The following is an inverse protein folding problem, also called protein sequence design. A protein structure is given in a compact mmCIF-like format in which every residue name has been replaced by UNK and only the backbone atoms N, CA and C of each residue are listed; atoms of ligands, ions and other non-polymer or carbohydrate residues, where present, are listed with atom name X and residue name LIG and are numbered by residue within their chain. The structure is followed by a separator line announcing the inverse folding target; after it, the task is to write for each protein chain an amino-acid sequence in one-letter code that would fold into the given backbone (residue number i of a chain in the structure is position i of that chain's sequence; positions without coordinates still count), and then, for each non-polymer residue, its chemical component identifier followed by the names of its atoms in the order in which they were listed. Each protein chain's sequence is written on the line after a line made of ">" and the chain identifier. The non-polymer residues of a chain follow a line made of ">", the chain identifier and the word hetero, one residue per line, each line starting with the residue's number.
data_IF_554310101411
#
_entry.id   IF_554310101411
#
_cell.length_a   1.000
_cell.length_b   1.000
_cell.length_c   1.000
_cell.angle_alpha   90.00
_cell.angle_beta   90.00
_cell.angle_gamma   90.00
#
_symmetry.space_group_name_H-M   'P 1'
#
loop_
_entity.id
_entity.type
_entity.pdbx_description
1 polymer ?
#
# COMPACT_ATOMS: atom_id res chain seq x y z
N UNK A 1 -15.51 4.43 -26.80
CA UNK A 1 -15.07 5.45 -24.98
C UNK A 1 -14.68 4.27 -24.32
N UNK A 2 -13.69 3.62 -24.17
CA UNK A 2 -12.90 2.19 -23.26
C UNK A 2 -11.55 2.91 -22.76
N UNK A 3 -11.91 2.50 -21.17
CA UNK A 3 -10.61 2.42 -20.33
C UNK A 3 -10.50 3.95 -19.67
N UNK A 4 -10.84 3.80 -18.25
CA UNK A 4 -10.94 5.05 -17.56
C UNK A 4 -9.60 4.98 -17.27
N UNK A 5 -8.95 6.40 -17.03
CA UNK A 5 -7.60 7.17 -16.46
C UNK A 5 -7.16 6.39 -15.07
N UNK A 6 -8.07 6.05 -14.27
CA UNK A 6 -7.24 5.14 -13.83
C UNK A 6 -6.74 4.17 -13.07
N UNK A 7 -6.31 3.78 -14.38
CA UNK A 7 -5.50 2.55 -14.77
C UNK A 7 -3.75 2.60 -14.40
N UNK A 8 -3.56 3.93 -14.92
CA UNK A 8 -2.07 3.95 -15.40
C UNK A 8 -1.50 4.45 -14.17
N UNK A 9 -0.86 4.53 -13.12
CA UNK A 9 -0.14 4.81 -12.34
C UNK A 9 1.16 4.26 -12.53
N UNK A 10 2.27 5.02 -11.63
CA UNK A 10 3.66 4.38 -11.66
C UNK A 10 4.55 5.31 -12.33
N UNK A 11 5.83 5.70 -12.54
CA UNK A 11 7.26 6.34 -12.99
C UNK A 11 7.08 6.81 -14.18
N UNK A 12 6.22 5.90 -15.11
CA UNK A 12 5.99 6.57 -16.37
C UNK A 12 4.90 7.27 -16.69
N UNK A 13 4.00 7.54 -16.17
CA UNK A 13 2.67 8.57 -15.87
C UNK A 13 2.96 9.49 -14.69
N UNK A 14 3.34 9.29 -13.90
CA UNK A 14 3.57 10.04 -12.62
C UNK A 14 5.06 10.52 -12.88
N UNK A 15 5.26 11.10 -13.65
CA UNK A 15 6.57 11.61 -13.95
C UNK A 15 7.41 12.09 -13.12
N UNK A 16 6.78 13.56 -12.84
CA UNK A 16 6.61 14.43 -12.00
C UNK A 16 7.06 14.45 -10.36
N UNK A 17 6.06 13.62 -10.24
CA UNK A 17 6.08 12.81 -8.92
C UNK A 17 7.07 11.99 -8.84
N UNK A 18 7.76 10.99 -9.56
CA UNK A 18 8.53 9.77 -9.36
C UNK A 18 10.19 10.71 -9.60
N UNK A 19 9.89 11.63 -10.25
CA UNK A 19 11.36 12.66 -10.33
C UNK A 19 11.80 13.32 -9.23
N UNK A 20 10.35 14.17 -8.44
CA UNK A 20 11.01 14.70 -6.84
C UNK A 20 10.84 13.14 -5.92
N UNK A 21 10.50 12.44 -5.77
CA UNK A 21 11.28 11.13 -5.03
C UNK A 21 12.17 10.85 -5.37
N UNK A 22 12.83 10.55 -6.49
CA UNK A 22 14.43 9.78 -6.84
C UNK A 22 15.41 10.98 -6.63
N UNK A 23 15.04 12.48 -6.47
CA UNK A 23 15.82 13.56 -6.18
C UNK A 23 15.98 13.08 -4.48
N UNK A 24 14.98 13.31 -3.71
CA UNK A 24 14.84 12.74 -2.71
C UNK A 24 15.55 11.98 -1.82
N UNK A 25 15.38 9.98 -2.46
CA UNK A 25 16.30 9.08 -2.69
C UNK A 25 17.65 9.38 -3.01
N UNK A 26 17.97 10.14 -3.84
CA UNK A 26 19.29 10.28 -4.24
C UNK A 26 20.24 11.31 -3.37
N UNK A 27 19.48 12.17 -2.30
CA UNK A 27 19.94 12.77 -1.38
C UNK A 27 20.08 11.74 -0.02
N UNK A 28 19.27 11.23 -0.33
CA UNK A 28 19.21 10.09 1.23
C UNK A 28 19.41 8.76 0.77
N UNK A 29 20.66 8.00 0.30
CA UNK A 29 20.43 6.61 -0.10
C UNK A 29 20.38 5.62 0.67
N UNK A 30 21.08 6.10 2.22
CA UNK A 30 20.63 4.92 3.31
C UNK A 30 19.22 4.50 3.36
N UNK A 31 17.94 5.74 3.20
CA UNK A 31 16.70 5.60 3.26
C UNK A 31 15.79 5.11 2.20
N UNK A 32 16.30 5.10 0.78
CA UNK A 32 15.99 4.45 -0.02
C UNK A 32 15.89 3.19 -0.18
N UNK A 33 17.15 2.41 0.48
CA UNK A 33 16.94 0.53 1.00
C UNK A 33 16.13 0.78 1.66
N UNK A 34 15.41 0.94 2.70
CA UNK A 34 14.42 0.97 3.71
C UNK A 34 12.80 1.23 3.31
N UNK A 35 12.73 2.40 2.11
CA UNK A 35 11.41 2.74 1.98
C UNK A 35 10.68 1.84 0.51
N UNK A 36 9.62 1.59 0.67
CA UNK A 36 9.07 1.13 -1.01
C UNK A 36 7.86 1.86 -1.33
N UNK A 37 7.14 2.22 -2.52
CA UNK A 37 5.69 2.99 -2.80
C UNK A 37 5.23 1.65 -3.30
N UNK A 38 4.59 1.64 -2.76
CA UNK A 38 2.89 0.83 -3.57
C UNK A 38 1.76 1.41 -3.36
N UNK A 39 1.15 0.99 -4.61
CA UNK A 39 -0.24 1.36 -4.80
C UNK A 39 -1.82 0.62 -4.52
N UNK A 40 -1.69 0.39 -3.08
CA UNK A 40 -2.94 -0.33 -2.69
C UNK A 40 -3.86 -0.32 -3.43
N UNK A 41 -5.07 0.93 -3.46
CA UNK A 41 -6.44 0.90 -3.90
C UNK A 41 -6.52 0.27 -5.89
N UNK A 42 -5.05 0.48 -6.29
CA UNK A 42 -5.03 -0.36 -7.39
C UNK A 42 -5.22 -2.05 -7.55
N UNK A 43 -4.34 -2.47 -6.55
CA UNK A 43 -4.42 -3.65 -6.71
C UNK A 43 -5.31 -4.16 -5.96
N UNK A 44 -5.95 -3.64 -4.82
CA UNK A 44 -7.42 -3.50 -4.69
C UNK A 44 -8.38 -3.51 -5.17
N UNK A 45 -8.36 -2.91 -6.42
CA UNK A 45 -9.51 -2.48 -7.24
C UNK A 45 -9.44 -3.47 -8.21
N UNK A 46 -8.26 -4.47 -8.96
CA UNK A 46 -7.33 -5.54 -9.38
C UNK A 46 -8.01 -6.33 -9.04
N UNK A 47 -7.86 -6.66 -8.02
CA UNK A 47 -8.51 -8.17 -7.28
C UNK A 47 -10.34 -8.03 -6.83
N UNK A 48 -10.99 -6.65 -7.18
CA UNK A 48 -11.91 -6.86 -6.89
C UNK A 48 -12.63 -6.65 -5.59
N UNK A 49 -11.74 -6.09 -4.44
CA UNK A 49 -11.38 -5.87 -2.81
C UNK A 49 -12.07 -4.37 -2.98
N UNK A 50 -12.85 -4.34 -1.48
CA UNK A 50 -13.60 -3.55 -1.39
C UNK A 50 -12.67 -2.71 -0.05
N UNK A 51 -11.55 -1.89 0.07
CA UNK A 51 -10.93 -1.44 1.46
C UNK A 51 -12.34 -0.19 2.21
N UNK A 52 -12.45 -0.53 2.39
CA UNK A 52 -13.40 0.10 2.80
C UNK A 52 -14.52 -0.80 4.11
N UNK A 53 -14.89 -2.41 3.58
CA UNK A 53 -15.28 -3.32 4.27
C UNK A 53 -14.47 -4.23 4.67
N UNK A 54 -13.20 -4.11 4.17
CA UNK A 54 -11.80 -5.68 3.64
C UNK A 54 -10.89 -4.65 4.44
N UNK A 55 -9.78 -5.90 4.49
CA UNK A 55 -8.85 -5.00 4.77
C UNK A 55 -7.52 -6.12 4.45
N UNK A 56 -6.33 -5.22 4.39
CA UNK A 56 -5.43 -6.37 4.27
C UNK A 56 -4.73 -7.06 5.04
N UNK A 57 -4.46 -8.40 4.94
CA UNK A 57 -3.41 -9.23 6.24
C UNK A 57 -2.49 -9.49 5.48
N UNK A 58 -0.80 -8.97 5.91
CA UNK A 58 0.01 -9.22 5.04
C UNK A 58 0.86 -10.42 6.34
N UNK A 59 1.17 -11.64 5.60
CA UNK A 59 2.31 -12.53 6.16
C UNK A 59 3.82 -13.27 5.71
N UNK A 60 4.27 -13.43 6.45
CA UNK A 60 5.38 -13.72 5.98
C UNK A 60 6.20 -15.11 6.15
N UNK A 61 5.81 -15.95 4.57
CA UNK A 61 6.41 -17.27 4.00
C UNK A 61 7.43 -17.71 3.32
N UNK A 62 8.77 -17.33 4.49
CA UNK A 62 9.93 -17.69 3.71
C UNK A 62 10.42 -16.59 3.07
N UNK A 63 10.34 -16.69 1.77
CA UNK A 63 11.24 -15.56 1.38
C UNK A 63 10.11 -14.79 0.19
N UNK A 64 8.46 -14.96 0.48
CA UNK A 64 7.55 -14.52 0.00
C UNK A 64 6.86 -13.92 1.21
N UNK A 65 5.78 -12.37 0.75
CA UNK A 65 5.17 -11.97 1.19
C UNK A 65 4.11 -12.08 0.78
N UNK A 66 3.06 -12.91 1.42
CA UNK A 66 1.46 -13.26 1.48
C UNK A 66 0.43 -11.65 1.83
N UNK A 67 -0.39 -11.10 1.06
CA UNK A 67 -1.30 -10.45 1.22
C UNK A 67 -2.61 -10.80 1.11
N UNK A 68 -3.45 -11.34 2.03
CA UNK A 68 -4.48 -11.78 1.74
C UNK A 68 -5.95 -10.63 2.41
N UNK A 69 -6.91 -10.51 1.79
CA UNK A 69 -8.12 -9.56 1.90
C UNK A 69 -8.88 -10.48 3.08
N UNK A 70 -9.61 -9.48 3.69
CA UNK A 70 -10.33 -10.54 4.72
C UNK A 70 -11.04 -9.31 5.17
N UNK A 71 -12.46 -9.51 5.49
CA UNK A 71 -13.50 -8.74 6.21
C UNK A 71 -13.20 -7.65 7.52
N UNK A 72 -12.85 -6.73 7.45
CA UNK A 72 -12.76 -6.07 8.68
C UNK A 72 -13.61 -6.39 9.93
N UNK A 73 -13.04 -7.20 10.72
CA UNK A 73 -13.38 -7.73 12.11
C UNK A 73 -13.23 -7.03 13.11
N UNK A 74 -14.71 -6.49 14.01
CA UNK A 74 -14.63 -5.50 15.18
C UNK A 74 -13.66 -5.97 16.29
N UNK A 75 -13.11 -6.87 16.38
CA UNK A 75 -11.72 -7.52 17.36
C UNK A 75 -10.30 -7.92 15.92
N UNK A 76 -9.39 -7.14 15.95
CA UNK A 76 -7.96 -7.84 16.09
C UNK A 76 -7.88 -7.40 16.63
N UNK A 77 -7.23 -7.67 18.39
CA UNK A 77 -6.43 -6.90 19.31
C UNK A 77 -5.15 -7.75 19.03
N UNK A 78 -4.06 -7.33 19.30
CA UNK A 78 -2.94 -7.60 18.37
C UNK A 78 -2.59 -7.48 17.32
N UNK A 79 -1.70 -7.15 16.47
CA UNK A 79 -0.34 -5.77 16.71
C UNK A 79 0.38 -5.62 15.71
N UNK A 80 0.70 -3.87 15.47
CA UNK A 80 1.13 -3.56 14.10
C UNK A 80 0.62 -3.64 13.09
N UNK A 81 -0.08 -1.94 13.08
CA UNK A 81 -0.40 -1.62 11.74
C UNK A 81 0.88 -0.93 10.49
N UNK A 82 0.79 -1.80 9.46
CA UNK A 82 2.18 -1.32 8.69
C UNK A 82 1.65 -0.41 7.46
N UNK A 83 0.14 -0.23 7.08
CA UNK A 83 -0.15 0.95 6.36
C UNK A 83 -1.29 1.37 6.78
N UNK A 84 -1.56 3.12 6.76
CA UNK A 84 -2.44 3.74 7.07
C UNK A 84 -2.94 4.50 6.09
N UNK A 85 -4.45 4.86 5.71
CA UNK A 85 -5.38 5.40 5.32
C UNK A 85 -5.31 6.93 5.38
N UNK A 86 -4.62 7.63 4.31
CA UNK A 86 -4.54 9.40 4.84
C UNK A 86 -6.87 9.74 4.51
N UNK A 87 -6.83 11.10 5.08
CA UNK A 87 -6.09 12.09 5.38
C UNK A 87 -5.50 12.48 6.66
N UNK A 88 -5.66 11.35 7.90
CA UNK A 88 -5.31 11.18 9.57
C UNK A 88 -4.35 10.83 9.25
N UNK A 89 -2.98 11.25 9.97
CA UNK A 89 -1.96 10.40 10.10
C UNK A 89 -2.06 9.14 11.63
N UNK A 90 -3.49 8.57 11.78
CA UNK A 90 -3.89 7.54 12.76
C UNK A 90 -5.55 7.16 11.99
N UNK A 91 -5.71 7.63 10.39
CA UNK A 91 -6.44 6.77 9.89
C UNK A 91 -6.66 5.17 10.57
N UNK A 92 -7.81 5.16 9.21
CA UNK A 92 -7.93 3.42 9.48
C UNK A 92 -6.56 2.46 9.01
N UNK A 93 -6.29 1.40 9.48
CA UNK A 93 -5.31 1.02 8.87
C UNK A 93 -5.63 0.36 8.16
N UNK A 94 -5.13 0.00 6.59
CA UNK A 94 -5.77 -0.66 5.58
C UNK A 94 -4.76 -2.01 5.47
N UNK A 95 -3.57 -1.94 5.71
CA UNK A 95 -2.50 -3.08 6.03
C UNK A 95 -1.93 -3.17 7.44
N UNK A 96 -2.36 -4.55 7.93
CA UNK A 96 -2.20 -5.37 8.92
C UNK A 96 -0.63 -6.49 8.68
N UNK A 97 0.28 -6.09 9.82
CA UNK A 97 1.19 -7.16 9.48
C UNK A 97 0.90 -8.71 10.33
N UNK A 98 0.71 -9.72 10.27
CA UNK A 98 1.47 -11.27 11.06
C UNK A 98 2.53 -11.15 11.69
N UNK A 99 3.06 -10.88 12.76
CA UNK A 99 4.26 -11.50 13.47
C UNK A 99 4.70 -13.14 12.92
#
# INVERSE_FOLDING_TARGET
>A
MCCGDDEIVGPTVDVEFFTEVWKAFDKYPDARQKYSISTLPLQAKRLGVNLQTDEAVTRYDGDRIITEFEPRQARRAHHMCCEWSEPHHWGSCVRWCQE
#
